data_IF_947008744646
#
_entry.id   IF_947008744646
#
_cell.length_a   1.000
_cell.length_b   1.000
_cell.length_c   1.000
_cell.angle_alpha   90.00
_cell.angle_beta   90.00
_cell.angle_gamma   90.00
#
_symmetry.space_group_name_H-M   'P 1'
#
loop_
_entity.id
_entity.type
_entity.pdbx_description
1 polymer ?
#
# COMPACT_ATOMS: atom_id res chain seq x y z
N UNK A 1 30.33 -39.93 -52.62
CA UNK A 1 28.87 -40.62 -53.16
C UNK A 1 29.50 -42.05 -53.65
N UNK A 2 28.54 -42.49 -53.19
CA UNK A 2 27.10 -42.67 -52.92
C UNK A 2 26.31 -43.84 -51.93
N UNK A 3 25.58 -43.52 -50.98
CA UNK A 3 23.99 -43.37 -51.35
C UNK A 3 23.71 -45.00 -51.41
N UNK A 4 22.69 -45.51 -50.45
CA UNK A 4 21.44 -46.01 -50.41
C UNK A 4 20.73 -46.18 -49.47
N UNK A 5 19.66 -45.60 -49.29
CA UNK A 5 18.24 -45.90 -48.17
C UNK A 5 17.78 -47.18 -47.14
N UNK A 6 17.32 -46.63 -46.17
CA UNK A 6 16.44 -46.95 -45.90
C UNK A 6 15.44 -46.34 -45.06
N UNK A 7 14.17 -45.63 -45.49
CA UNK A 7 13.10 -45.90 -44.94
C UNK A 7 13.00 -45.76 -43.88
N UNK A 8 11.84 -44.60 -42.92
CA UNK A 8 10.82 -45.00 -41.76
C UNK A 8 10.04 -44.19 -41.91
N UNK A 9 8.97 -44.10 -42.63
CA UNK A 9 7.90 -42.97 -42.01
C UNK A 9 7.01 -42.89 -40.72
N UNK A 10 7.23 -42.05 -40.11
CA UNK A 10 5.96 -42.05 -39.52
C UNK A 10 5.77 -40.48 -39.13
N UNK A 11 4.76 -39.81 -39.48
CA UNK A 11 4.04 -38.52 -39.57
C UNK A 11 3.21 -38.74 -38.14
N UNK A 12 2.61 -37.61 -37.76
CA UNK A 12 2.16 -37.95 -36.56
C UNK A 12 1.54 -36.50 -36.16
N UNK A 13 0.90 -35.65 -36.67
CA UNK A 13 0.01 -34.32 -36.52
C UNK A 13 -0.97 -34.67 -35.10
N UNK A 14 -0.31 -34.10 -34.12
CA UNK A 14 -1.43 -33.85 -33.05
C UNK A 14 -1.83 -33.22 -32.96
N UNK A 15 -3.05 -32.92 -33.75
CA UNK A 15 -3.84 -31.06 -33.93
C UNK A 15 -4.48 -31.19 -32.20
N UNK A 16 -3.71 -30.46 -31.22
CA UNK A 16 -4.50 -29.83 -30.22
C UNK A 16 -4.70 -28.81 -30.46
N UNK A 17 -6.47 -28.54 -31.21
CA UNK A 17 -7.29 -27.45 -30.68
C UNK A 17 -6.82 -26.56 -29.46
N UNK A 18 -6.17 -25.57 -28.80
CA UNK A 18 -6.84 -25.04 -27.89
C UNK A 18 -8.13 -24.29 -27.97
N UNK A 19 -9.10 -24.50 -27.63
CA UNK A 19 -9.87 -23.84 -27.38
C UNK A 19 -9.32 -22.38 -26.35
N UNK A 20 -9.10 -21.61 -26.74
CA UNK A 20 -9.22 -20.37 -25.91
C UNK A 20 -10.18 -19.42 -25.95
N UNK A 21 -10.50 -19.80 -24.19
CA UNK A 21 -11.69 -19.31 -23.19
C UNK A 21 -11.10 -17.80 -23.60
N UNK A 22 -11.39 -16.72 -24.18
CA UNK A 22 -11.61 -15.48 -23.95
C UNK A 22 -11.17 -15.32 -22.13
N UNK A 23 -10.16 -14.63 -22.14
CA UNK A 23 -9.74 -14.36 -20.54
C UNK A 23 -10.17 -13.23 -20.72
N UNK A 24 -11.76 -13.14 -19.60
CA UNK A 24 -12.66 -12.08 -19.56
C UNK A 24 -11.65 -11.10 -18.91
N UNK A 25 -11.05 -9.99 -19.59
CA UNK A 25 -10.33 -8.74 -19.23
C UNK A 25 -11.35 -8.03 -18.35
N UNK A 26 -11.18 -8.43 -16.98
CA UNK A 26 -11.59 -7.51 -15.44
C UNK A 26 -11.08 -6.28 -15.84
N UNK A 27 -12.38 -5.20 -16.84
CA UNK A 27 -12.40 -3.76 -16.88
C UNK A 27 -11.78 -3.23 -15.60
N UNK A 28 -10.13 -2.57 -15.54
CA UNK A 28 -9.73 -1.98 -14.45
C UNK A 28 -10.37 -1.48 -13.69
N UNK A 29 -10.48 -1.15 -12.55
CA UNK A 29 -11.83 -0.01 -12.13
C UNK A 29 -11.67 1.19 -12.45
N UNK A 30 -12.56 2.07 -12.60
CA UNK A 30 -12.42 3.23 -13.37
C UNK A 30 -11.83 4.11 -12.47
N UNK A 31 -10.21 5.06 -12.72
CA UNK A 31 -10.05 5.75 -11.55
C UNK A 31 -10.70 6.74 -11.02
N UNK A 32 -9.90 6.98 -9.37
CA UNK A 32 -11.47 8.11 -8.44
C UNK A 32 -10.58 8.90 -9.36
N UNK A 33 -11.68 9.77 -9.35
CA UNK A 33 -11.29 11.21 -9.56
C UNK A 33 -10.40 12.10 -8.74
N UNK A 34 -9.10 12.83 -9.02
CA UNK A 34 -8.31 13.48 -8.05
C UNK A 34 -8.72 14.29 -7.12
N UNK A 35 -10.07 15.11 -7.23
CA UNK A 35 -10.65 15.74 -6.85
C UNK A 35 -11.46 15.80 -5.39
N UNK A 36 -11.92 13.97 -5.85
CA UNK A 36 -13.10 12.87 -4.88
C UNK A 36 -11.46 12.77 -3.47
N UNK A 37 -10.56 11.93 -4.41
CA UNK A 37 -9.68 11.71 -3.45
C UNK A 37 -9.13 12.64 -2.76
N UNK A 38 -8.36 13.63 -3.07
CA UNK A 38 -8.37 15.56 -2.30
C UNK A 38 -9.48 15.64 -1.37
N UNK A 39 -10.84 15.43 -1.30
CA UNK A 39 -11.69 15.89 -0.38
C UNK A 39 -11.10 14.68 0.06
N UNK A 40 -11.73 13.63 0.52
CA UNK A 40 -11.61 12.27 1.56
C UNK A 40 -9.77 12.40 1.50
N UNK A 41 -9.28 12.21 1.41
CA UNK A 41 -7.88 12.80 2.24
C UNK A 41 -7.64 13.79 3.21
N UNK A 42 -8.33 15.28 2.54
CA UNK A 42 -8.65 15.80 3.72
C UNK A 42 -9.01 15.51 5.00
N UNK A 43 -10.13 14.97 4.72
CA UNK A 43 -11.26 14.37 5.76
C UNK A 43 -10.49 13.21 7.29
N UNK A 44 -9.59 12.80 5.98
CA UNK A 44 -9.21 11.37 6.82
C UNK A 44 -8.22 12.39 7.59
N UNK A 45 -7.06 13.40 7.25
CA UNK A 45 -6.10 13.67 7.97
C UNK A 45 -6.55 14.24 9.11
N UNK A 46 -7.48 15.04 8.82
CA UNK A 46 -8.11 16.16 9.74
C UNK A 46 -8.76 14.70 10.72
N UNK A 47 -9.11 13.85 10.47
CA UNK A 47 -9.90 12.81 12.19
C UNK A 47 -8.20 12.62 12.41
N UNK A 48 -7.45 12.44 11.82
CA UNK A 48 -5.76 11.88 12.65
C UNK A 48 -5.22 12.79 12.78
N UNK A 49 -5.41 14.04 12.88
CA UNK A 49 -4.66 15.46 13.78
C UNK A 49 -5.68 15.44 14.84
N UNK A 50 -6.91 15.04 14.83
CA UNK A 50 -7.67 14.86 16.13
C UNK A 50 -7.61 13.96 17.17
N UNK A 51 -7.60 12.68 16.51
CA UNK A 51 -7.41 11.77 16.98
C UNK A 51 -5.65 11.52 17.72
N UNK A 52 -4.93 12.14 17.44
CA UNK A 52 -3.31 12.52 17.61
C UNK A 52 -3.45 13.58 18.80
N UNK A 53 -4.14 14.36 19.04
CA UNK A 53 -4.32 15.12 19.90
C UNK A 53 -5.14 15.04 21.09
N UNK A 54 -6.20 14.19 21.02
CA UNK A 54 -6.90 13.16 22.06
C UNK A 54 -5.85 12.43 22.52
N UNK A 55 -4.91 11.52 22.01
CA UNK A 55 -3.96 10.92 22.64
C UNK A 55 -2.52 11.84 22.69
N UNK A 56 -2.72 13.47 22.48
CA UNK A 56 -1.39 13.88 23.14
C UNK A 56 -0.09 13.63 22.76
N UNK A 57 -0.24 12.88 21.30
CA UNK A 57 0.83 12.94 20.51
C UNK A 57 0.97 13.74 19.24
N UNK A 58 2.59 13.93 18.65
CA UNK A 58 2.70 14.46 17.51
C UNK A 58 3.81 13.49 16.62
N UNK A 59 3.64 13.83 15.31
CA UNK A 59 4.12 13.45 14.68
C UNK A 59 3.66 13.48 13.11
N UNK A 60 3.72 12.33 12.14
CA UNK A 60 3.60 12.30 10.30
C UNK A 60 2.57 11.84 10.35
N UNK A 61 0.94 12.43 9.84
CA UNK A 61 0.07 11.33 8.89
C UNK A 61 0.58 11.42 7.35
N UNK A 62 0.12 9.79 7.04
CA UNK A 62 0.08 10.00 5.46
C UNK A 62 -1.23 8.76 5.52
N UNK A 63 -1.77 9.38 3.83
CA UNK A 63 -2.93 8.97 4.01
C UNK A 63 -2.67 8.39 1.92
N UNK A 64 -2.80 7.56 1.45
CA UNK A 64 -2.61 6.79 0.03
C UNK A 64 -3.66 6.02 -0.20
N UNK A 65 -4.08 6.32 -1.66
CA UNK A 65 -5.13 5.71 -2.60
C UNK A 65 -4.24 4.77 -3.78
N UNK A 66 -4.77 3.51 -3.65
CA UNK A 66 -3.96 3.05 -5.29
C UNK A 66 -5.62 2.56 -5.67
N UNK A 67 -5.81 3.32 -6.64
CA UNK A 67 -6.76 2.51 -7.37
C UNK A 67 -6.65 0.85 -7.93
N UNK A 68 -7.62 -0.29 -8.66
CA UNK A 68 -7.24 -1.22 -8.87
C UNK A 68 -7.50 -2.23 -8.10
N UNK A 69 -7.02 -3.59 -8.96
CA UNK A 69 -6.31 -4.63 -7.88
C UNK A 69 -4.96 -5.10 -8.00
N UNK A 70 -3.81 -4.46 -8.35
CA UNK A 70 -2.75 -4.45 -8.31
C UNK A 70 -2.26 -2.81 -7.67
N UNK A 71 -1.32 -2.79 -7.23
CA UNK A 71 -0.27 -1.97 -6.54
C UNK A 71 0.66 -1.30 -7.62
N UNK A 72 0.09 -0.65 -8.83
CA UNK A 72 1.33 0.03 -9.57
C UNK A 72 1.85 1.39 -9.22
N UNK A 73 0.29 1.95 -8.89
CA UNK A 73 0.59 3.48 -8.49
C UNK A 73 0.01 3.63 -7.46
N UNK A 74 0.38 4.90 -6.54
CA UNK A 74 -0.85 5.44 -5.58
C UNK A 74 -1.34 6.91 -5.66
N UNK A 75 -1.93 7.96 -5.02
CA UNK A 75 -1.93 9.40 -4.96
C UNK A 75 -1.96 9.43 -3.26
N UNK A 76 -1.35 9.82 -3.02
CA UNK A 76 -0.78 10.18 -1.35
C UNK A 76 -1.52 11.71 -0.83
N UNK A 77 -1.43 11.78 0.35
CA UNK A 77 -1.34 13.49 1.10
C UNK A 77 -0.71 12.85 2.54
N UNK A 78 -0.09 14.26 2.91
CA UNK A 78 0.74 13.89 4.48
C UNK A 78 0.22 15.18 4.81
N UNK A 79 0.51 15.02 6.40
CA UNK A 79 0.16 16.30 7.15
C UNK A 79 1.04 15.98 8.67
N UNK A 80 1.80 17.02 8.72
CA UNK A 80 2.72 17.14 10.01
C UNK A 80 2.09 17.54 11.65
N UNK A 81 1.62 16.93 12.39
CA UNK A 81 1.17 16.89 13.85
C UNK A 81 1.98 17.19 14.29
N UNK A 82 2.16 18.47 14.92
CA UNK A 82 2.86 19.35 16.20
C UNK A 82 5.05 19.32 15.28
N UNK A 83 5.32 17.90 15.40
CA UNK A 83 6.48 17.76 14.47
C UNK A 83 6.73 16.59 13.65
N UNK A 84 7.79 17.23 12.43
CA UNK A 84 8.26 16.07 11.76
C UNK A 84 9.46 15.34 11.95
N UNK A 85 10.38 15.83 13.06
CA UNK A 85 11.83 14.94 13.56
C UNK A 85 11.70 15.14 14.73
N UNK A 86 12.06 14.16 15.16
CA UNK A 86 12.71 13.59 16.95
C UNK A 86 13.92 13.48 16.93
N UNK A 87 14.69 14.63 17.37
CA UNK A 87 15.42 14.98 17.95
C UNK A 87 16.53 15.31 18.94
N UNK A 88 17.31 13.96 19.15
CA UNK A 88 17.83 13.76 20.80
C UNK A 88 19.10 13.88 20.62
N UNK A 89 19.50 14.88 21.31
CA UNK A 89 21.02 15.23 21.55
C UNK A 89 22.28 13.86 21.82
N UNK A 90 23.07 13.66 20.65
CA UNK A 90 24.08 13.16 20.72
C UNK A 90 23.52 11.74 19.90
N UNK A 91 22.19 11.76 19.23
CA UNK A 91 21.58 10.58 18.92
C UNK A 91 21.37 10.78 17.25
N UNK A 92 21.42 10.33 16.02
CA UNK A 92 21.03 10.44 14.83
C UNK A 92 19.30 11.14 14.72
N UNK A 93 18.60 10.71 15.81
CA UNK A 93 17.26 10.76 15.52
C UNK A 93 16.49 10.10 14.86
N UNK A 94 15.03 10.62 14.51
CA UNK A 94 13.99 9.92 13.61
C UNK A 94 13.43 11.11 12.58
N UNK A 95 13.04 10.88 11.49
CA UNK A 95 12.72 11.23 10.64
C UNK A 95 11.24 10.86 10.09
N UNK A 96 10.03 11.80 11.24
CA UNK A 96 8.86 10.71 11.22
C UNK A 96 8.11 10.48 10.04
N UNK A 97 8.50 11.58 8.59
CA UNK A 97 8.36 11.56 7.35
C UNK A 97 8.15 10.56 6.87
N UNK A 98 9.94 10.11 6.89
CA UNK A 98 10.54 9.07 6.58
C UNK A 98 9.51 7.43 6.63
N UNK A 99 9.74 7.35 8.09
CA UNK A 99 8.92 6.15 9.10
C UNK A 99 7.68 6.35 8.33
N UNK A 100 6.75 6.93 8.17
CA UNK A 100 5.36 6.91 8.08
C UNK A 100 5.46 6.28 6.49
N UNK A 101 6.31 6.76 5.67
CA UNK A 101 5.92 6.50 4.36
C UNK A 101 6.81 5.21 4.38
N UNK A 102 7.90 5.00 4.99
CA UNK A 102 8.16 3.18 5.20
C UNK A 102 7.58 2.29 5.93
N UNK A 103 6.54 2.25 6.49
CA UNK A 103 5.52 1.76 7.10
C UNK A 103 4.28 1.70 5.90
N UNK A 104 3.95 2.49 5.29
CA UNK A 104 2.93 2.32 4.02
C UNK A 104 3.98 1.71 3.38
N UNK A 105 5.02 1.17 2.59
CA UNK A 105 5.60 0.74 1.97
C UNK A 105 5.84 -0.77 2.21
N UNK A 106 5.59 -0.95 3.56
CA UNK A 106 5.45 -2.39 3.86
C UNK A 106 4.12 -2.75 4.14
N UNK A 107 2.96 -1.39 3.92
CA UNK A 107 1.39 -2.15 3.57
C UNK A 107 1.29 -2.39 2.25
N UNK A 108 2.21 -2.01 1.49
CA UNK A 108 1.74 -2.22 -0.19
C UNK A 108 2.16 -3.49 -0.61
N UNK A 109 3.43 -3.83 0.01
CA UNK A 109 3.91 -4.86 -0.16
C UNK A 109 3.48 -5.88 0.12
N UNK A 110 3.03 -5.99 1.40
CA UNK A 110 2.48 -7.18 2.07
C UNK A 110 0.88 -6.64 2.16
N UNK A 111 -0.01 -6.28 1.73
CA UNK A 111 -1.22 -5.99 2.13
C UNK A 111 -1.69 -6.12 3.53
N UNK A 112 -0.65 -6.02 4.61
CA UNK A 112 -1.18 -5.86 5.71
C UNK A 112 -0.78 -5.08 6.54
N UNK A 113 -1.48 -4.72 7.89
CA UNK A 113 -0.63 -3.61 8.96
C UNK A 113 0.82 -3.46 8.98
N UNK A 114 1.28 -2.94 9.14
CA UNK A 114 2.96 -2.44 8.95
C UNK A 114 2.95 -2.96 10.55
N UNK A 115 4.01 -3.87 10.19
CA UNK A 115 4.83 -4.54 11.15
C UNK A 115 4.33 -5.83 11.61
N UNK A 116 3.01 -6.66 10.88
CA UNK A 116 2.15 -7.36 11.50
C UNK A 116 1.93 -8.77 10.24
N UNK A 117 2.95 -8.75 9.46
CA UNK A 117 3.36 -9.69 8.03
C UNK A 117 3.79 -10.74 8.59
N UNK A 118 4.82 -10.86 9.97
CA UNK A 118 5.30 -11.80 10.18
C UNK A 118 6.29 -12.41 8.96
N UNK A 119 6.49 -11.02 8.14
CA UNK A 119 7.82 -11.34 7.05
C UNK A 119 8.55 -10.68 7.49
N UNK A 120 10.04 -10.68 7.14
CA UNK A 120 11.28 -10.08 7.42
C UNK A 120 11.21 -8.87 7.03
N UNK A 121 10.98 -7.63 7.09
CA UNK A 121 11.34 -6.45 6.51
C UNK A 121 12.48 -6.23 5.42
N UNK A 122 12.16 -5.47 4.31
CA UNK A 122 13.21 -5.20 3.47
C UNK A 122 13.70 -4.37 3.65
N UNK A 123 15.07 -3.59 3.16
CA UNK A 123 16.03 -2.66 2.88
C UNK A 123 15.07 -1.46 2.69
N UNK A 124 14.68 -0.52 3.99
CA UNK A 124 13.67 0.99 3.81
C UNK A 124 12.26 0.52 4.39
N UNK A 125 11.92 -0.75 5.27
CA UNK A 125 10.91 -1.17 5.75
C UNK A 125 11.59 -1.35 7.43
N UNK A 126 10.78 -1.12 8.04
CA UNK A 126 11.23 -1.34 9.49
C UNK A 126 10.54 -2.14 10.45
N UNK A 127 9.53 -3.04 10.06
CA UNK A 127 8.23 -3.69 10.71
C UNK A 127 7.78 -3.52 12.19
N UNK A 128 7.77 -1.60 11.76
CA UNK A 128 6.96 -0.95 12.67
C UNK A 128 5.78 -1.39 12.72
N UNK A 129 5.01 -1.05 13.87
CA UNK A 129 3.52 -0.94 13.89
C UNK A 129 3.29 0.53 14.01
N UNK A 130 2.11 0.77 13.06
CA UNK A 130 1.73 2.08 13.51
C UNK A 130 0.70 2.94 11.85
N UNK A 131 0.45 2.02 11.08
CA UNK A 131 0.15 1.76 9.73
C UNK A 131 -1.16 1.21 9.32
N UNK A 132 -2.46 1.22 9.25
CA UNK A 132 -2.91 0.38 8.82
C UNK A 132 -4.13 0.49 7.38
N UNK A 133 -4.09 -0.72 6.78
CA UNK A 133 -4.65 -1.06 5.04
C UNK A 133 -5.91 -1.52 5.26
N UNK A 134 -6.57 -1.27 3.92
CA UNK A 134 -7.42 -1.99 3.31
C UNK A 134 -7.78 -2.34 1.91
N UNK A 135 -8.31 -3.22 1.53
CA UNK A 135 -8.65 -3.38 0.24
C UNK A 135 -10.04 -3.47 0.55
N UNK A 136 -10.60 -2.19 -1.04
CA UNK A 136 -11.83 -2.37 -0.96
C UNK A 136 -11.79 -2.87 -2.94
N UNK A 137 -13.47 -2.43 -3.35
CA UNK A 137 -13.44 -3.09 -4.73
C UNK A 137 -12.93 -1.88 -5.85
N UNK A 138 -12.43 -0.80 -5.04
CA UNK A 138 -12.27 0.51 -5.93
C UNK A 138 -10.26 0.62 -5.79
N UNK A 139 -9.73 -0.37 -4.89
CA UNK A 139 -8.34 0.02 -4.98
C UNK A 139 -8.22 -0.43 -3.40
N UNK A 140 -6.75 -0.27 -3.01
CA UNK A 140 -6.02 0.06 -1.87
C UNK A 140 -6.51 1.69 -0.92
N UNK A 141 -6.11 1.29 0.10
CA UNK A 141 -6.25 2.38 1.14
C UNK A 141 -4.84 2.33 1.86
N UNK A 142 -3.98 2.89 2.53
CA UNK A 142 -3.30 2.70 3.06
C UNK A 142 -3.24 3.68 3.99
N UNK A 143 -3.04 3.99 5.10
CA UNK A 143 -2.74 5.12 6.44
C UNK A 143 -1.64 4.55 7.16
N UNK A 144 -1.76 5.74 7.83
CA UNK A 144 0.30 5.54 8.42
C UNK A 144 0.34 6.60 9.25
N UNK A 145 0.41 6.60 10.40
CA UNK A 145 0.88 7.96 11.58
C UNK A 145 2.25 6.92 11.72
N UNK A 146 3.31 8.23 12.25
CA UNK A 146 4.16 7.58 13.10
C UNK A 146 4.60 9.24 13.85
N UNK A 147 4.77 8.88 15.10
CA UNK A 147 5.28 10.16 16.40
C UNK A 147 5.31 9.54 17.73
N UNK A 148 3.84 8.62 18.04
CA UNK A 148 4.04 8.16 19.35
C UNK A 148 4.33 6.89 19.64
N UNK A 149 3.60 6.16 20.86
CA UNK A 149 4.09 4.52 20.58
C UNK A 149 3.19 3.71 19.78
N UNK A 150 4.03 2.67 19.32
CA UNK A 150 3.18 1.75 18.07
C UNK A 150 1.38 1.95 18.20
N UNK A 151 1.11 1.27 19.40
CA UNK A 151 -0.79 1.27 19.83
C UNK A 151 -1.51 2.73 19.45
N UNK A 152 -0.33 3.86 20.09
CA UNK A 152 -1.14 5.13 19.53
C UNK A 152 -1.18 5.58 18.16
N UNK A 153 -0.33 5.32 17.37
CA UNK A 153 0.50 5.53 16.10
C UNK A 153 -1.07 4.56 15.31
N UNK A 154 -1.29 3.30 15.54
CA UNK A 154 -2.44 2.63 14.95
C UNK A 154 -3.32 3.10 15.54
N UNK A 155 -4.12 3.76 16.27
CA UNK A 155 -5.13 4.63 16.80
C UNK A 155 -5.29 5.56 15.79
N UNK A 156 -4.36 6.91 15.81
CA UNK A 156 -4.60 7.43 14.73
C UNK A 156 -5.00 6.91 13.30
N UNK A 157 -3.98 6.04 12.69
CA UNK A 157 -4.09 5.61 11.64
C UNK A 157 -5.80 4.89 11.12
N UNK A 158 -6.16 4.45 11.95
CA UNK A 158 -7.85 3.29 12.40
C UNK A 158 -8.51 4.78 12.11
N UNK A 159 -8.55 6.14 12.63
CA UNK A 159 -9.11 7.23 12.41
C UNK A 159 -9.09 7.45 10.96
N UNK A 160 -7.78 7.70 10.43
CA UNK A 160 -7.53 8.00 9.11
C UNK A 160 -8.22 7.10 7.92
N UNK A 161 -8.04 5.55 8.28
CA UNK A 161 -8.06 4.72 7.78
C UNK A 161 -10.31 4.94 7.56
N UNK A 162 -10.71 4.86 8.81
CA UNK A 162 -12.54 5.16 8.84
C UNK A 162 -12.70 6.77 7.80
N UNK A 163 -12.64 7.44 7.73
CA UNK A 163 -12.95 8.84 7.06
C UNK A 163 -12.25 8.34 6.11
N UNK A 164 -11.52 7.80 5.57
CA UNK A 164 -11.20 7.91 4.12
C UNK A 164 -11.60 6.91 3.08
N UNK A 165 -12.26 5.72 4.19
CA UNK A 165 -13.48 4.53 3.47
C UNK A 165 -14.62 5.30 3.25
N UNK A 166 -14.74 6.67 4.25
CA UNK A 166 -16.28 7.00 3.84
C UNK A 166 -16.36 8.02 2.52
N UNK A 167 -15.33 8.46 2.42
CA UNK A 167 -15.48 9.18 1.21
C UNK A 167 -15.01 8.80 -0.21
N UNK A 168 -14.27 7.40 -0.15
CA UNK A 168 -14.63 7.05 -1.44
C UNK A 168 -15.35 5.78 -1.90
#
# INVERSE_FOLDING_TARGET
MPIKRRMLCIALLCLLGIAGAPALLAKSPKPVPAKKFDAAARAALAAMKAKAAQLNIAGVAVVSFAPGDTLEGWSSQMAVVGRMLDTKAGEKGNNLLAIAYAKAAEMARTGKDSGTSGLTPMTGEFGWQGGVTAKTEKGFLIVAFSGGKSEDDVEVSKAGLAALKAGL
#
